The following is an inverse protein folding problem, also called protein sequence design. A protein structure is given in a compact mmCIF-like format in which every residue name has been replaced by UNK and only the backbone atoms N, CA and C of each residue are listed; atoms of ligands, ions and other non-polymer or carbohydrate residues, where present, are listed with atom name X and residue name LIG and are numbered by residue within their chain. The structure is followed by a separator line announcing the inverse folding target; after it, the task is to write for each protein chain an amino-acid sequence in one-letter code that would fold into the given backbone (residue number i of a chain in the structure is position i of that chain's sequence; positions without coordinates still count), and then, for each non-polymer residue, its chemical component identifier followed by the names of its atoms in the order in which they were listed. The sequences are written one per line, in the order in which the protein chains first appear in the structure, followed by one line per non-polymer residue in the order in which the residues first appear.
data_IF_719254339092
#
_entry.id   IF_719254339092
#
_cell.length_a   1.000
_cell.length_b   1.000
_cell.length_c   1.000
_cell.angle_alpha   90.00
_cell.angle_beta   90.00
_cell.angle_gamma   90.00
#
_symmetry.space_group_name_H-M   'P 1'
#
loop_
_entity.id
_entity.type
_entity.pdbx_description
1 polymer ?
#
# COMPACT_ATOMS: atom_id res chain seq x y z
N UNK A 1 -39.27 -7.01 28.87
CA UNK A 1 -40.06 -6.33 27.81
C UNK A 1 -39.64 -7.01 27.15
N UNK A 2 -40.78 -6.77 25.82
CA UNK A 2 -41.16 -7.53 24.90
C UNK A 2 -40.81 -6.98 23.54
N UNK A 3 -40.46 -7.09 22.95
CA UNK A 3 -39.57 -6.45 21.66
C UNK A 3 -41.19 -6.39 20.01
N UNK A 4 -41.77 -5.39 20.08
CA UNK A 4 -42.70 -5.52 18.83
C UNK A 4 -42.21 -4.85 17.45
N UNK A 5 -43.15 -4.60 16.42
CA UNK A 5 -42.47 -4.18 15.67
C UNK A 5 -41.84 -2.63 15.70
N UNK A 6 -43.05 -1.76 16.27
CA UNK A 6 -42.61 -0.54 16.67
C UNK A 6 -41.09 -0.57 17.22
N UNK A 7 -40.76 -1.42 18.20
CA UNK A 7 -39.12 -1.50 19.02
C UNK A 7 -38.41 -1.85 17.55
N UNK A 8 -38.73 -2.50 16.54
CA UNK A 8 -37.54 -2.74 15.36
C UNK A 8 -37.50 -1.95 14.54
N UNK A 9 -38.66 -1.18 13.95
CA UNK A 9 -38.39 -0.13 13.30
C UNK A 9 -37.42 1.36 13.94
N UNK A 10 -37.61 1.44 15.48
CA UNK A 10 -36.67 2.34 16.01
C UNK A 10 -35.45 1.72 16.19
N UNK A 11 -35.31 0.74 16.59
CA UNK A 11 -33.92 0.00 16.33
C UNK A 11 -33.41 0.30 15.21
N UNK A 12 -33.78 -0.22 14.10
CA UNK A 12 -33.33 -0.42 12.41
C UNK A 12 -32.78 1.55 12.34
N UNK A 13 -33.87 2.22 12.44
CA UNK A 13 -33.68 4.28 12.38
C UNK A 13 -32.66 4.36 13.38
N UNK A 14 -32.42 3.40 14.98
CA UNK A 14 -31.09 4.24 15.00
C UNK A 14 -29.97 3.72 14.66
N UNK A 15 -29.73 2.62 13.94
CA UNK A 15 -28.64 1.83 13.53
C UNK A 15 -28.63 2.73 12.31
N UNK A 16 -29.34 2.87 11.01
CA UNK A 16 -29.15 3.98 10.54
C UNK A 16 -28.26 4.75 10.76
N UNK A 17 -29.06 6.00 11.90
CA UNK A 17 -28.07 6.94 11.73
C UNK A 17 -26.88 6.76 12.95
N UNK A 18 -26.43 5.86 13.27
CA UNK A 18 -25.22 5.55 14.21
C UNK A 18 -24.29 5.00 13.14
N UNK A 19 -24.79 3.82 12.60
CA UNK A 19 -23.97 3.20 11.01
C UNK A 19 -22.89 2.44 12.16
N UNK A 20 -23.46 1.06 12.57
CA UNK A 20 -22.11 0.68 13.56
C UNK A 20 -21.41 -0.06 12.33
N UNK A 21 -21.16 -0.61 11.13
CA UNK A 21 -20.81 -1.15 10.04
C UNK A 21 -19.55 -0.55 9.68
N UNK A 22 -19.48 0.98 9.76
CA UNK A 22 -18.34 1.84 9.46
C UNK A 22 -17.43 1.21 10.16
N UNK A 23 -17.57 0.61 11.52
CA UNK A 23 -16.43 -0.02 12.16
C UNK A 23 -16.35 -1.63 11.96
N UNK A 24 -14.69 -1.82 12.42
CA UNK A 24 -14.75 -3.41 11.45
C UNK A 24 -15.27 -4.27 12.89
N UNK A 25 -15.70 -5.45 12.53
CA UNK A 25 -15.75 -6.58 13.27
C UNK A 25 -15.07 -7.17 14.32
N UNK A 26 -15.91 -7.10 15.21
CA UNK A 26 -14.83 -7.37 16.42
C UNK A 26 -14.08 -6.27 17.36
N UNK A 27 -14.26 -4.84 16.64
CA UNK A 27 -13.49 -3.99 18.00
C UNK A 27 -13.73 -3.05 18.99
N UNK A 28 -13.26 -2.19 19.42
CA UNK A 28 -14.27 -1.48 20.53
C UNK A 28 -14.48 -0.49 19.93
N UNK A 29 -14.77 -0.31 19.02
CA UNK A 29 -15.35 0.87 18.40
C UNK A 29 -16.67 0.56 17.85
N UNK A 30 -16.81 -0.35 17.16
CA UNK A 30 -18.17 -1.07 16.98
C UNK A 30 -18.71 -1.46 18.04
N UNK A 31 -17.99 -2.11 19.30
CA UNK A 31 -18.88 -2.32 20.87
C UNK A 31 -19.81 -0.95 21.01
N UNK A 32 -18.58 -0.03 21.17
CA UNK A 32 -19.58 1.78 21.47
C UNK A 32 -20.36 2.23 20.66
N UNK A 33 -20.48 2.12 19.39
CA UNK A 33 -21.45 2.30 18.22
C UNK A 33 -22.48 1.77 19.15
N UNK A 34 -22.78 0.34 18.84
CA UNK A 34 -23.62 -0.53 19.85
C UNK A 34 -23.96 -0.45 21.43
N UNK A 35 -23.13 0.69 21.83
CA UNK A 35 -23.52 1.16 23.26
C UNK A 35 -24.28 2.25 23.08
N UNK A 36 -23.77 3.55 22.12
CA UNK A 36 -24.52 4.15 21.72
C UNK A 36 -26.10 4.05 21.20
N UNK A 37 -26.09 3.25 20.91
CA UNK A 37 -27.79 2.56 20.34
C UNK A 37 -28.59 2.63 21.44
N UNK A 38 -27.80 1.75 22.10
CA UNK A 38 -28.61 1.35 23.32
C UNK A 38 -28.97 2.57 24.37
N UNK A 39 -27.67 3.26 24.67
CA UNK A 39 -28.30 4.61 25.20
C UNK A 39 -29.04 4.93 24.57
N UNK A 40 -29.10 5.73 23.14
CA UNK A 40 -30.12 6.25 22.45
C UNK A 40 -31.80 5.81 22.52
N UNK A 41 -31.55 4.58 22.45
CA UNK A 41 -32.98 3.90 22.94
C UNK A 41 -33.52 3.81 23.88
N UNK A 42 -32.65 3.89 25.18
CA UNK A 42 -33.78 3.69 26.13
C UNK A 42 -33.97 5.56 26.52
N UNK A 43 -33.61 6.46 25.58
CA UNK A 43 -34.13 8.07 25.92
C UNK A 43 -35.78 7.87 24.80
N UNK A 44 -35.80 6.98 24.08
CA UNK A 44 -37.34 7.19 23.39
C UNK A 44 -38.67 6.72 24.10
N UNK A 45 -39.30 7.95 24.25
CA UNK A 45 -40.82 7.74 24.83
C UNK A 45 -41.71 6.69 24.32
N UNK A 46 -41.70 6.23 22.84
CA UNK A 46 -42.63 5.52 22.30
C UNK A 46 -41.63 4.71 21.42
N UNK A 47 -41.97 3.72 21.20
CA UNK A 47 -41.67 2.52 21.87
C UNK A 47 -41.07 2.46 23.24
N UNK A 48 -41.33 2.78 24.64
CA UNK A 48 -40.32 2.57 25.76
C UNK A 48 -39.28 0.92 26.18
N UNK A 49 -37.91 1.46 25.88
CA UNK A 49 -37.32 0.64 25.62
C UNK A 49 -36.75 0.14 27.28
N UNK A 50 -36.67 -0.91 27.77
CA UNK A 50 -35.71 -1.47 28.82
C UNK A 50 -34.35 -0.95 29.53
N UNK A 51 -34.33 -0.11 30.20
CA UNK A 51 -33.77 0.87 31.50
C UNK A 51 -32.29 0.15 31.22
N UNK A 52 -32.14 -1.21 31.48
CA UNK A 52 -31.21 -1.96 31.71
C UNK A 52 -30.34 -2.67 30.19
N UNK A 53 -30.98 -1.93 28.96
CA UNK A 53 -30.93 -1.86 27.31
C UNK A 53 -29.26 -2.47 27.43
N UNK A 54 -28.74 -3.25 26.92
CA UNK A 54 -27.46 -3.71 26.93
C UNK A 54 -27.24 -3.80 25.20
N UNK A 55 -25.79 -2.91 24.53
CA UNK A 55 -25.42 -3.23 23.66
C UNK A 55 -25.60 -5.11 22.80
N UNK A 56 -25.19 -5.61 23.87
CA UNK A 56 -25.46 -7.07 23.14
C UNK A 56 -26.74 -7.28 23.13
N UNK A 57 -28.01 -7.05 23.52
CA UNK A 57 -29.72 -7.30 23.62
C UNK A 57 -29.55 -6.38 22.07
N UNK A 58 -29.42 -5.23 21.83
CA UNK A 58 -29.34 -4.89 20.73
C UNK A 58 -29.34 -5.79 18.81
N UNK A 59 -27.89 -5.81 19.66
CA UNK A 59 -27.33 -5.99 18.49
C UNK A 59 -27.57 -7.77 18.47
N UNK A 60 -28.01 -8.34 18.97
CA UNK A 60 -28.85 -9.77 18.82
C UNK A 60 -29.45 -9.48 18.39
N UNK A 61 -31.06 -8.84 18.69
CA UNK A 61 -32.20 -8.63 18.36
C UNK A 61 -32.13 -8.48 16.69
N UNK A 62 -31.40 -7.04 16.30
CA UNK A 62 -30.83 -6.57 14.67
C UNK A 62 -30.26 -7.72 14.06
N UNK A 63 -29.46 -8.72 14.58
CA UNK A 63 -28.92 -10.07 13.81
C UNK A 63 -30.34 -10.92 13.55
N UNK A 64 -31.06 -11.42 14.90
CA UNK A 64 -32.24 -11.97 14.29
C UNK A 64 -33.15 -11.46 13.18
N UNK A 65 -33.67 -10.24 13.67
CA UNK A 65 -34.97 -9.67 12.20
C UNK A 65 -34.28 -9.52 11.32
N UNK A 66 -33.40 -9.24 10.76
CA UNK A 66 -32.37 -8.55 9.73
C UNK A 66 -32.11 -10.61 8.74
N UNK A 67 -32.05 -11.62 9.82
CA UNK A 67 -31.81 -12.98 9.62
C UNK A 67 -32.97 -13.51 8.82
N UNK A 68 -34.09 -13.51 9.51
CA UNK A 68 -35.59 -13.84 9.08
C UNK A 68 -35.96 -13.00 8.28
N UNK A 69 -35.53 -11.45 8.01
CA UNK A 69 -35.91 -10.77 6.82
C UNK A 69 -35.55 -11.69 5.11
N UNK A 70 -34.22 -12.09 5.85
CA UNK A 70 -33.55 -12.32 4.76
C UNK A 70 -33.88 -13.71 4.03
N UNK A 71 -34.50 -14.48 5.38
CA UNK A 71 -34.74 -15.70 4.53
C UNK A 71 -36.20 -15.42 4.01
N UNK A 72 -37.07 -14.62 4.42
CA UNK A 72 -38.42 -14.37 3.88
C UNK A 72 -37.80 -14.08 2.59
N UNK A 73 -37.52 -13.27 2.10
CA UNK A 73 -37.29 -12.88 1.06
C UNK A 73 -36.71 -13.92 -0.14
N UNK A 74 -35.74 -14.74 0.33
CA UNK A 74 -35.08 -15.70 -0.31
C UNK A 74 -36.64 -16.88 -1.12
N UNK A 75 -37.25 -17.13 0.50
CA UNK A 75 -38.68 -17.51 0.08
C UNK A 75 -39.45 -16.83 -1.31
N UNK A 76 -40.10 -15.55 -1.00
CA UNK A 76 -40.34 -15.31 -1.85
C UNK A 76 -40.21 -14.94 -3.24
N UNK A 77 -39.33 -14.62 -3.37
CA UNK A 77 -38.03 -14.92 -4.83
C UNK A 77 -38.37 -16.12 -5.27
N UNK A 78 -38.33 -17.52 -4.70
CA UNK A 78 -38.16 -19.05 -4.94
C UNK A 78 -39.58 -19.03 -5.24
N UNK A 79 -41.23 -18.44 -4.66
CA UNK A 79 -42.22 -18.49 -4.86
C UNK A 79 -42.90 -18.29 -5.67
N UNK A 80 -42.65 -16.66 -5.96
CA UNK A 80 -43.28 -15.73 -6.60
C UNK A 80 -43.11 -15.35 -7.70
N UNK A 81 -41.40 -14.77 -7.93
CA UNK A 81 -41.30 -14.35 -8.48
C UNK A 81 -41.15 -12.26 -8.78
N UNK A 82 -42.39 -12.14 -7.74
CA UNK A 82 -42.64 -10.73 -7.64
C UNK A 82 -42.69 -10.38 -6.18
N UNK A 83 -42.09 -9.23 -5.74
CA UNK A 83 -41.82 -8.30 -5.09
C UNK A 83 -43.04 -8.19 -4.08
N UNK A 84 -43.52 -8.28 -3.06
CA UNK A 84 -44.86 -7.77 -2.14
C UNK A 84 -44.14 -6.41 -1.53
N UNK A 85 -45.67 -5.80 -1.26
CA UNK A 85 -45.49 -4.27 -0.54
C UNK A 85 -44.56 -4.22 0.57
N UNK A 86 -43.54 -4.14 0.43
CA UNK A 86 -42.62 -4.19 1.81
C UNK A 86 -43.11 -2.78 2.48
N UNK A 87 -43.24 -3.41 4.02
CA UNK A 87 -43.23 -2.31 5.26
C UNK A 87 -42.23 -1.31 5.51
N UNK A 88 -42.65 -0.42 6.68
CA UNK A 88 -41.11 0.58 6.70
C UNK A 88 -40.14 -0.61 7.59
N UNK A 89 -40.35 -1.14 8.06
CA UNK A 89 -39.33 -2.39 8.55
C UNK A 89 -38.71 -3.50 7.77
N UNK A 90 -39.32 -3.60 6.69
CA UNK A 90 -38.85 -4.52 5.46
C UNK A 90 -37.59 -3.11 4.54
N UNK A 91 -38.18 -1.95 4.10
CA UNK A 91 -37.46 -1.22 3.38
C UNK A 91 -35.98 -0.54 4.67
N UNK A 92 -35.68 -0.62 5.81
CA UNK A 92 -35.24 -0.16 6.64
C UNK A 92 -34.06 -2.18 6.54
N UNK A 93 -35.00 -3.01 6.84
CA UNK A 93 -33.88 -3.56 6.63
C UNK A 93 -32.99 -4.66 5.98
N UNK A 94 -33.68 -3.67 4.48
CA UNK A 94 -33.01 -4.06 2.67
C UNK A 94 -31.95 -3.16 3.17
N UNK A 95 -31.76 -1.89 3.49
CA UNK A 95 -30.90 -0.90 3.29
C UNK A 95 -29.92 -1.26 4.17
N UNK A 96 -30.20 -1.53 5.28
CA UNK A 96 -29.20 -1.96 6.52
C UNK A 96 -28.19 -3.27 5.97
N UNK A 97 -29.13 -4.43 5.68
CA UNK A 97 -28.83 -5.74 5.17
C UNK A 97 -27.48 -5.42 4.13
N UNK A 98 -27.74 -4.54 2.97
CA UNK A 98 -26.82 -4.09 2.16
C UNK A 98 -25.98 -3.21 2.49
N UNK A 99 -26.00 -2.38 3.47
CA UNK A 99 -24.94 -1.68 4.03
C UNK A 99 -24.01 -2.22 5.03
N UNK A 100 -24.14 -3.17 5.22
CA UNK A 100 -23.47 -4.65 6.35
C UNK A 100 -22.61 -4.87 5.20
N UNK A 101 -23.21 -5.34 4.10
CA UNK A 101 -22.43 -6.53 3.24
C UNK A 101 -21.74 -5.31 2.12
N UNK A 102 -21.94 -4.50 2.16
CA UNK A 102 -21.09 -3.53 1.33
C UNK A 102 -19.84 -3.17 2.59
N UNK A 103 -19.79 -2.60 2.98
CA UNK A 103 -19.09 -2.73 4.25
C UNK A 103 -18.65 -3.94 4.56
N UNK A 104 -18.64 -4.89 4.44
CA UNK A 104 -17.68 -6.56 4.33
C UNK A 104 -17.13 -6.28 3.44
N UNK A 105 -17.39 -6.19 2.24
CA UNK A 105 -16.53 -6.73 0.75
C UNK A 105 -15.54 -5.18 0.64
N UNK A 106 -15.79 -4.28 0.79
CA UNK A 106 -15.37 -3.40 0.97
C UNK A 106 -13.50 -3.84 1.52
N UNK A 107 -13.73 -4.06 2.81
CA UNK A 107 -13.29 -4.41 3.66
C UNK A 107 -12.24 -5.50 3.44
N UNK A 108 -12.74 -6.84 2.48
CA UNK A 108 -12.67 -7.93 1.82
C UNK A 108 -11.79 -7.86 0.81
N UNK A 109 -11.69 -6.50 -0.08
CA UNK A 109 -10.79 -6.01 -0.85
C UNK A 109 -9.71 -5.49 -0.12
N UNK A 110 -10.19 -4.77 0.44
CA UNK A 110 -9.13 -3.80 1.19
C UNK A 110 -7.58 -4.81 1.64
N UNK A 111 -8.33 -6.16 1.91
CA UNK A 111 -7.32 -7.13 2.78
C UNK A 111 -6.65 -7.99 1.62
N UNK A 112 -6.79 -8.25 0.61
CA UNK A 112 -6.63 -8.87 -0.90
C UNK A 112 -5.35 -7.83 -1.37
N UNK A 113 -5.94 -6.77 -1.35
CA UNK A 113 -5.09 -5.51 -2.26
C UNK A 113 -3.84 -5.22 -0.77
N UNK A 114 -4.15 -5.75 0.21
CA UNK A 114 -2.73 -5.30 1.30
C UNK A 114 -1.97 -6.48 1.26
N UNK A 115 -2.44 -7.61 0.99
CA UNK A 115 -2.09 -8.99 1.28
C UNK A 115 -1.13 -9.30 -0.24
N UNK A 116 -1.76 -8.67 -1.48
CA UNK A 116 -0.90 -8.89 -2.73
C UNK A 116 0.16 -7.74 -2.86
N UNK A 117 0.32 -6.47 -1.44
CA UNK A 117 1.62 -5.84 -1.65
C UNK A 117 2.27 -6.34 -1.05
N UNK A 118 2.05 -7.12 0.44
CA UNK A 118 3.50 -7.40 1.02
C UNK A 118 3.86 -8.96 0.56
N UNK A 119 3.13 -9.67 -0.20
CA UNK A 119 3.37 -10.66 -1.29
C UNK A 119 4.38 -9.58 -2.09
N UNK A 120 4.34 -9.04 -2.89
CA UNK A 120 5.15 -8.21 -4.06
C UNK A 120 6.55 -7.64 -2.95
N UNK A 121 5.93 -6.80 -2.18
CA UNK A 121 7.55 -6.50 -1.12
C UNK A 121 8.19 -7.73 -0.38
N UNK A 122 7.83 -9.20 -0.32
CA UNK A 122 8.58 -10.23 0.60
C UNK A 122 9.22 -10.71 -1.15
N UNK A 123 9.15 -10.97 -2.15
CA UNK A 123 9.25 -11.15 -3.87
C UNK A 123 10.43 -10.29 -3.82
N UNK A 124 10.26 -8.45 -3.82
CA UNK A 124 11.42 -7.70 -4.07
C UNK A 124 12.38 -7.66 -3.16
N UNK A 125 12.33 -8.03 -1.77
CA UNK A 125 12.98 -8.14 -0.66
C UNK A 125 13.90 -9.83 -1.34
N UNK A 126 13.45 -11.16 -1.57
CA UNK A 126 14.06 -12.04 -1.61
C UNK A 126 14.95 -11.87 -3.03
N UNK A 127 14.81 -11.45 -3.72
CA UNK A 127 15.04 -11.03 -4.99
C UNK A 127 16.53 -9.84 -4.87
N UNK A 128 16.35 -9.24 -4.27
CA UNK A 128 17.43 -8.47 -3.43
C UNK A 128 18.56 -9.25 -2.58
N UNK A 129 17.95 -10.16 -1.80
CA UNK A 129 18.76 -11.27 -1.28
C UNK A 129 19.70 -12.36 -1.97
N UNK A 130 19.20 -12.18 -2.88
CA UNK A 130 19.63 -13.96 -4.73
C UNK A 130 21.03 -13.62 -4.84
N UNK A 131 21.87 -14.48 -4.60
CA UNK A 131 23.46 -14.27 -5.61
C UNK A 131 23.01 -14.38 -6.51
N UNK A 132 24.10 -13.78 -7.04
CA UNK A 132 24.37 -13.49 -9.18
C UNK A 132 24.06 -14.86 -9.40
N UNK A 133 24.43 -15.94 -9.14
CA UNK A 133 24.46 -16.90 -9.57
C UNK A 133 23.08 -17.94 -9.41
N UNK A 134 22.26 -17.35 -8.46
CA UNK A 134 20.70 -17.57 -8.41
C UNK A 134 19.92 -16.63 -9.63
N UNK A 135 20.62 -15.68 -9.14
CA UNK A 135 19.88 -14.40 -10.11
C UNK A 135 19.55 -14.73 -11.97
N UNK A 136 21.10 -15.51 -12.17
CA UNK A 136 21.08 -16.06 -13.60
C UNK A 136 20.15 -16.90 -13.69
N UNK A 137 20.69 -17.98 -12.85
CA UNK A 137 19.47 -19.18 -12.72
C UNK A 137 17.51 -18.62 -13.23
N UNK A 138 17.64 -17.95 -12.21
CA UNK A 138 15.52 -17.53 -12.23
C UNK A 138 15.39 -16.78 -13.71
N UNK A 139 16.60 -15.53 -14.07
CA UNK A 139 16.28 -15.35 -15.33
C UNK A 139 16.21 -16.34 -16.44
N UNK A 140 16.89 -17.23 -16.44
CA UNK A 140 16.99 -18.97 -17.25
C UNK A 140 15.69 -18.90 -17.03
N UNK A 141 14.97 -19.13 -16.36
CA UNK A 141 13.82 -20.17 -16.48
C UNK A 141 12.67 -19.31 -16.89
N UNK A 142 12.82 -17.82 -16.08
CA UNK A 142 11.64 -16.77 -16.36
C UNK A 142 11.38 -16.75 -18.18
N UNK A 143 12.41 -16.79 -18.79
CA UNK A 143 12.42 -17.05 -19.88
C UNK A 143 12.56 -18.43 -20.52
N UNK A 144 12.14 -19.28 -19.95
CA UNK A 144 11.91 -20.67 -20.58
C UNK A 144 10.37 -21.31 -20.43
N UNK A 145 9.07 -20.41 -19.15
CA UNK A 145 7.89 -20.90 -19.10
C UNK A 145 7.33 -20.14 -19.98
N UNK A 146 7.41 -19.70 -21.06
CA UNK A 146 6.47 -19.28 -22.18
C UNK A 146 6.23 -20.06 -23.21
N UNK A 147 5.26 -21.63 -22.89
CA UNK A 147 5.01 -22.44 -24.18
C UNK A 147 5.25 -21.77 -25.64
N UNK A 148 5.94 -22.35 -26.66
CA UNK A 148 6.00 -21.32 -28.21
C UNK A 148 4.20 -21.93 -28.74
N UNK A 149 3.41 -20.85 -28.06
CA UNK A 149 2.30 -20.33 -28.69
C UNK A 149 2.92 -20.24 -30.63
N UNK A 150 2.33 -21.00 -31.23
CA UNK A 150 2.67 -20.99 -32.75
C UNK A 150 2.15 -19.99 -33.47
N UNK A 151 3.32 -19.04 -33.40
CA UNK A 151 3.22 -17.59 -33.98
C UNK A 151 3.07 -17.76 -35.06
N UNK A 152 2.24 -17.38 -35.96
CA UNK A 152 1.83 -16.79 -37.03
C UNK A 152 2.86 -15.99 -38.16
N UNK A 153 3.58 -16.53 -38.85
CA UNK A 153 4.81 -15.92 -39.46
C UNK A 153 4.63 -14.49 -40.08
N UNK A 154 4.18 -13.85 -39.30
CA UNK A 154 4.40 -12.32 -38.95
C UNK A 154 4.99 -11.31 -37.90
N UNK A 155 6.30 -10.58 -37.90
CA UNK A 155 6.57 -10.18 -37.21
C UNK A 155 8.07 -10.20 -36.81
N UNK A 156 8.54 -11.62 -37.72
CA UNK A 156 10.64 -11.94 -37.11
C UNK A 156 11.11 -10.56 -37.03
N UNK A 157 11.34 -9.56 -37.98
CA UNK A 157 12.38 -8.58 -38.83
C UNK A 157 11.97 -7.30 -37.30
N UNK A 158 10.30 -7.24 -37.25
CA UNK A 158 10.25 -6.34 -36.34
C UNK A 158 10.90 -6.14 -35.13
N UNK A 159 11.09 -7.66 -34.42
CA UNK A 159 11.13 -8.44 -33.25
C UNK A 159 12.93 -8.30 -33.05
N UNK A 160 13.79 -8.75 -34.31
CA UNK A 160 15.38 -8.68 -34.61
C UNK A 160 15.80 -7.16 -34.45
N UNK A 161 15.20 -6.15 -34.77
CA UNK A 161 15.00 -5.06 -34.40
C UNK A 161 14.99 -4.35 -33.67
N UNK A 162 14.22 -4.64 -32.29
CA UNK A 162 13.72 -4.15 -31.35
C UNK A 162 15.07 -4.65 -30.41
N UNK A 163 15.80 -5.68 -30.73
CA UNK A 163 16.68 -6.52 -29.63
C UNK A 163 17.68 -5.65 -30.13
N UNK A 164 18.23 -5.78 -31.27
CA UNK A 164 19.63 -4.71 -31.70
C UNK A 164 19.46 -3.33 -31.51
N UNK A 165 17.84 -2.55 -31.51
CA UNK A 165 18.03 -1.44 -30.65
C UNK A 165 18.73 -1.47 -29.51
N UNK A 166 17.96 -2.52 -28.73
CA UNK A 166 18.21 -2.61 -27.12
C UNK A 166 19.56 -2.93 -27.11
N UNK A 167 20.44 -3.85 -27.91
CA UNK A 167 21.83 -4.06 -27.77
C UNK A 167 22.46 -2.51 -27.75
N UNK A 168 22.19 -2.12 -29.03
CA UNK A 168 23.16 -0.87 -29.36
C UNK A 168 22.97 0.25 -28.10
N UNK A 169 21.49 0.48 -27.61
CA UNK A 169 21.62 1.01 -26.74
C UNK A 169 22.07 1.01 -25.17
N UNK A 170 22.46 -0.06 -24.43
CA UNK A 170 23.15 -0.90 -23.76
C UNK A 170 24.47 -0.62 -24.10
N UNK A 171 25.17 -0.71 -24.93
CA UNK A 171 26.46 -0.64 -25.42
C UNK A 171 27.19 0.86 -25.67
N UNK A 172 26.17 1.64 -25.50
CA UNK A 172 26.16 3.18 -25.95
C UNK A 172 26.49 3.52 -24.49
N UNK A 173 25.21 3.06 -23.65
CA UNK A 173 25.39 3.67 -21.79
C UNK A 173 26.59 3.27 -21.41
N UNK A 174 27.02 1.70 -22.03
CA UNK A 174 28.40 1.72 -21.17
C UNK A 174 29.78 2.15 -21.78
N UNK A 175 29.59 2.77 -22.76
CA UNK A 175 30.54 3.64 -23.54
C UNK A 175 30.76 4.88 -22.62
N UNK A 176 29.29 5.10 -22.58
CA UNK A 176 28.96 7.29 -22.11
C UNK A 176 29.73 6.80 -20.75
N UNK A 177 29.54 6.08 -19.83
CA UNK A 177 29.64 5.28 -18.65
C UNK A 177 31.34 5.06 -18.54
N UNK A 178 32.23 4.41 -19.05
CA UNK A 178 33.65 4.69 -19.63
C UNK A 178 34.15 5.66 -19.43
N UNK A 179 33.54 6.90 -20.47
CA UNK A 179 34.19 8.09 -20.90
C UNK A 179 34.09 8.69 -19.99
N UNK A 180 32.85 9.02 -19.00
CA UNK A 180 32.73 9.68 -17.53
C UNK A 180 33.76 9.61 -16.70
N UNK A 181 33.87 8.32 -16.93
CA UNK A 181 35.30 7.77 -15.99
C UNK A 181 36.51 7.86 -15.83
N UNK A 182 36.94 7.80 -17.18
CA UNK A 182 38.04 8.49 -17.72
C UNK A 182 37.80 10.07 -17.54
N UNK A 183 37.27 10.60 -18.17
CA UNK A 183 36.83 12.22 -17.49
C UNK A 183 37.12 12.62 -16.42
N UNK A 184 37.03 11.41 -14.71
CA UNK A 184 36.97 11.72 -13.73
C UNK A 184 38.16 11.32 -13.14
N UNK A 185 38.56 10.36 -14.16
CA UNK A 185 40.26 9.98 -13.85
C UNK A 185 41.42 10.91 -14.12
N UNK A 186 41.59 11.88 -14.86
CA UNK A 186 41.77 12.75 -15.72
C UNK A 186 42.27 14.24 -14.92
N UNK A 187 40.54 14.77 -14.19
CA UNK A 187 40.39 15.31 -13.29
C UNK A 187 41.13 15.34 -12.12
N UNK A 188 41.29 14.33 -11.51
CA UNK A 188 42.06 13.78 -10.19
C UNK A 188 43.25 14.19 -10.59
N UNK A 189 43.75 13.63 -11.91
CA UNK A 189 45.26 13.38 -12.48
C UNK A 189 45.51 15.32 -12.42
N UNK A 190 44.82 15.95 -13.26
CA UNK A 190 44.97 17.68 -12.86
C UNK A 190 44.86 18.01 -11.65
N UNK A 191 43.97 17.71 -10.50
CA UNK A 191 44.10 17.86 -9.15
C UNK A 191 45.69 17.72 -8.56
N UNK A 192 45.75 16.39 -8.79
CA UNK A 192 46.69 15.71 -7.99
C UNK A 192 48.34 16.89 -8.46
N UNK A 193 48.20 16.88 -9.96
CA UNK A 193 49.58 17.63 -10.78
C UNK A 193 49.60 19.12 -9.94
N UNK A 194 48.41 19.58 -9.85
CA UNK A 194 48.20 21.43 -9.29
C UNK A 194 48.62 21.41 -8.16
N UNK A 195 48.39 20.19 -7.09
CA UNK A 195 48.61 20.26 -5.34
C UNK A 195 50.43 19.94 -5.60
N UNK A 196 50.75 18.96 -6.70
CA UNK A 196 52.36 19.01 -6.45
C UNK A 196 52.85 20.33 -6.71
N UNK A 197 52.25 21.32 -7.57
CA UNK A 197 52.64 22.22 -8.42
C UNK A 197 52.73 23.46 -7.05
N UNK A 198 51.93 23.65 -6.72
CA UNK A 198 51.74 24.16 -5.37
C UNK A 198 52.79 24.19 -4.22
N UNK A 199 53.03 22.77 -3.97
CA UNK A 199 53.83 21.99 -2.42
C UNK A 199 55.10 22.45 -3.07
N UNK A 200 55.36 22.56 -4.52
CA UNK A 200 56.78 22.71 -4.87
C UNK A 200 57.30 24.38 -5.05
N UNK A 201 55.92 25.02 -5.17
CA UNK A 201 56.55 26.59 -5.02
C UNK A 201 56.47 27.16 -3.55
N UNK A 202 55.71 26.18 -2.63
CA UNK A 202 55.39 26.55 -0.87
C UNK A 202 56.88 26.30 -0.43
N UNK A 203 57.98 24.79 -0.92
CA UNK A 203 58.89 24.75 -0.66
C UNK A 203 59.97 25.80 -1.11
N UNK A 204 60.26 26.28 -2.00
CA UNK A 204 60.91 27.03 -2.94
C UNK A 204 60.88 28.29 -1.88
N UNK A 205 59.67 28.66 -1.39
CA UNK A 205 59.33 30.23 -0.42
C UNK A 205 60.24 29.38 0.78
N UNK A 206 60.14 28.75 1.05
CA UNK A 206 60.22 28.16 2.61
C UNK A 206 62.04 28.17 2.22
N UNK A 207 62.55 27.82 1.10
CA UNK A 207 64.24 27.40 1.26
C UNK A 207 64.31 29.50 0.85
N UNK A 208 64.23 30.25 0.50
CA UNK A 208 64.30 31.77 0.25
C UNK A 208 64.23 32.40 1.49
N UNK A 209 63.43 31.85 2.16
CA UNK A 209 63.02 32.54 3.78
C UNK A 209 64.05 32.01 4.82
N UNK A 210 64.51 30.78 4.18
CA UNK A 210 65.79 29.74 5.42
C UNK A 210 67.17 30.59 4.77
N UNK A 211 67.38 31.03 3.61
CA UNK A 211 68.59 31.15 3.00
C UNK A 211 68.82 33.28 3.78
N UNK A 212 68.01 34.04 3.88
CA UNK A 212 67.34 34.92 4.09
C UNK A 212 67.44 35.12 5.31
N UNK A 213 66.97 34.14 6.40
CA UNK A 213 67.12 34.07 7.91
C UNK A 213 68.57 33.90 8.43
N UNK A 214 69.61 32.69 7.75
CA UNK A 214 70.65 32.61 7.68
C UNK A 214 71.72 33.71 7.28
N UNK A 215 71.42 34.37 6.27
CA UNK A 215 72.01 35.70 5.95
C UNK A 215 71.96 36.85 7.13
N UNK A 216 70.85 37.24 7.49
CA UNK A 216 70.74 38.17 8.76
C UNK A 216 71.23 37.45 9.82
N UNK A 217 71.34 35.66 10.31
CA UNK A 217 72.28 35.84 11.39
C UNK A 217 73.85 35.67 11.32
N UNK A 218 74.45 35.50 10.19
CA UNK A 218 75.64 36.28 9.92
C UNK A 218 76.11 37.51 10.10
N UNK A 219 75.27 38.37 9.72
CA UNK A 219 75.61 40.08 9.89
C UNK A 219 74.90 40.12 11.12
N UNK A 220 74.30 39.62 11.93
CA UNK A 220 74.20 40.03 13.75
C UNK A 220 75.69 39.13 14.52
N UNK A 221 75.92 38.51 13.84
CA UNK A 221 76.84 37.79 14.81
C UNK A 221 78.61 38.38 14.52
N UNK A 222 78.47 39.26 14.79
CA UNK A 222 79.93 40.31 14.54
C UNK A 222 79.77 40.77 15.49
#
# INVERSE_FOLDING_TARGET
MEWSEAHDIQLCREIMVTNPFSAKRKTSDRKRLWETIARNLVKVNSPKFKTSLSERAVRERYMRIAQRFKAKMNEEIKASGISPEQCELDVLLEELTEREEMAEEERFQQGKKSEKGQEKAKDIRLKAMEKLSQTKKRKSEENSDDPPKKSRRVGSETLSFLKEKNEREMDFKQKELELRSKEYEEERKRRDEAEKRQDSMMQMFVQQNQLMLSLISKLTDK
#
